data_IF_555308327251
#
_entry.id   IF_555308327251
#
_cell.length_a   1.000
_cell.length_b   1.000
_cell.length_c   1.000
_cell.angle_alpha   90.00
_cell.angle_beta   90.00
_cell.angle_gamma   90.00
#
_symmetry.space_group_name_H-M   'P 1'
#
loop_
_entity.id
_entity.type
_entity.pdbx_description
1 polymer ?
#
# COMPACT_ATOMS: atom_id res chain seq x y z
N UNK A 1 -5.03 -7.02 -21.88
CA UNK A 1 -6.68 -7.18 -20.92
C UNK A 1 -6.06 -5.97 -19.81
N UNK A 2 -6.71 -4.92 -19.35
CA UNK A 2 -6.44 -4.13 -18.56
C UNK A 2 -6.19 -4.61 -16.93
N UNK A 3 -6.94 -5.96 -16.86
CA UNK A 3 -6.00 -6.92 -15.87
C UNK A 3 -4.66 -7.47 -15.32
N UNK A 4 -4.64 -7.67 -16.48
CA UNK A 4 -3.43 -8.73 -16.15
C UNK A 4 -2.01 -7.43 -15.97
N UNK A 5 -2.20 -6.20 -16.27
CA UNK A 5 -1.29 -4.92 -16.52
C UNK A 5 -1.75 -4.39 -14.77
N UNK A 6 -2.39 -4.88 -13.86
CA UNK A 6 -2.97 -4.52 -12.69
C UNK A 6 -2.11 -5.18 -11.68
N UNK A 7 -2.52 -6.59 -12.31
CA UNK A 7 -2.02 -7.54 -11.48
C UNK A 7 -0.61 -7.61 -11.59
N UNK A 8 0.10 -7.27 -12.54
CA UNK A 8 1.88 -7.52 -13.03
C UNK A 8 2.29 -5.85 -12.14
N UNK A 9 1.41 -4.99 -12.02
CA UNK A 9 1.84 -3.42 -11.23
C UNK A 9 1.78 -3.73 -9.82
N UNK A 10 0.84 -5.17 -8.96
CA UNK A 10 0.93 -5.30 -7.97
C UNK A 10 1.74 -6.11 -7.24
N UNK A 11 2.36 -6.95 -8.49
CA UNK A 11 3.30 -8.01 -8.03
C UNK A 11 4.86 -7.18 -8.03
N UNK A 12 5.30 -6.62 -8.86
CA UNK A 12 6.43 -5.05 -8.91
C UNK A 12 6.12 -4.55 -7.76
N UNK A 13 5.58 -4.10 -7.14
CA UNK A 13 5.67 -3.02 -6.49
C UNK A 13 5.22 -4.10 -4.82
N UNK A 14 4.59 -5.06 -4.73
CA UNK A 14 4.76 -6.01 -4.09
C UNK A 14 6.45 -6.51 -3.68
N UNK A 15 7.38 -6.66 -4.10
CA UNK A 15 8.18 -7.48 -4.64
C UNK A 15 9.20 -6.58 -4.11
N UNK A 16 9.42 -5.08 -4.67
CA UNK A 16 10.23 -3.71 -4.42
C UNK A 16 9.98 -3.32 -3.05
N UNK A 17 8.74 -3.69 -2.41
CA UNK A 17 8.39 -3.13 -0.94
C UNK A 17 8.76 -4.15 -0.18
N UNK A 18 9.43 -5.05 -0.60
CA UNK A 18 9.39 -6.77 0.06
C UNK A 18 8.86 -7.50 1.48
N UNK A 19 7.04 -6.93 0.35
CA UNK A 19 5.94 -7.68 1.11
C UNK A 19 5.82 -7.22 2.68
N UNK A 20 6.03 -6.05 2.61
CA UNK A 20 5.98 -5.20 3.78
C UNK A 20 5.32 -3.87 3.88
N UNK A 21 4.58 -3.87 4.17
CA UNK A 21 3.40 -2.06 4.96
C UNK A 21 4.60 -0.60 4.56
N UNK A 22 5.31 -0.14 3.57
CA UNK A 22 6.14 0.93 4.10
C UNK A 22 5.91 1.55 5.15
N UNK A 23 4.91 1.98 5.58
CA UNK A 23 4.04 2.85 6.83
C UNK A 23 4.53 1.93 7.76
N UNK A 24 3.93 0.84 8.52
CA UNK A 24 4.24 0.11 9.82
C UNK A 24 5.24 -0.44 9.97
N UNK A 25 5.68 -1.34 8.63
CA UNK A 25 6.88 -2.17 8.96
C UNK A 25 5.97 -3.79 8.77
N UNK A 26 4.74 -3.79 8.76
CA UNK A 26 4.56 -5.37 9.51
C UNK A 26 4.13 -5.77 7.86
N UNK A 27 4.79 -7.47 8.10
CA UNK A 27 4.49 -8.09 7.01
C UNK A 27 3.45 -8.16 6.42
N UNK A 28 2.91 -8.25 4.93
CA UNK A 28 1.57 -8.09 4.44
C UNK A 28 1.17 -9.37 3.69
N UNK A 29 0.35 -9.82 3.30
CA UNK A 29 -0.50 -11.25 2.41
C UNK A 29 -1.67 -10.26 1.42
N UNK A 30 -1.45 -11.18 0.69
CA UNK A 30 -1.96 -11.37 -0.97
C UNK A 30 -3.59 -11.61 -0.50
N UNK A 31 -4.28 -11.48 -1.02
CA UNK A 31 -5.49 -11.50 -1.32
C UNK A 31 -6.23 -13.08 -1.05
N UNK A 32 -6.23 -13.86 0.05
CA UNK A 32 -6.69 -15.07 -0.46
C UNK A 32 -8.09 -15.79 0.39
N UNK A 33 -8.62 -16.59 0.21
CA UNK A 33 -9.58 -16.94 1.02
C UNK A 33 -10.20 -16.78 2.47
N UNK A 34 -10.86 -15.99 2.95
CA UNK A 34 -10.79 -15.78 3.91
C UNK A 34 -10.40 -14.84 4.84
N UNK A 35 -9.42 -14.21 3.70
CA UNK A 35 -8.57 -12.83 4.14
C UNK A 35 -8.39 -11.42 4.02
N UNK A 36 -9.84 -11.42 3.22
CA UNK A 36 -10.39 -10.55 2.62
C UNK A 36 -10.43 -8.99 4.11
N UNK A 37 -11.09 -9.14 4.83
CA UNK A 37 -11.31 -8.05 5.91
C UNK A 37 -9.95 -8.12 6.78
N UNK A 38 -8.56 -8.64 6.90
CA UNK A 38 -7.52 -8.67 7.51
C UNK A 38 -6.95 -7.39 7.22
N UNK A 39 -6.40 -6.96 8.43
CA UNK A 39 -5.51 -5.47 8.53
C UNK A 39 -3.96 -5.42 8.49
N UNK A 40 -3.69 -6.46 7.69
CA UNK A 40 -2.53 -6.79 6.94
C UNK A 40 -2.58 -7.45 5.58
N UNK A 41 -3.89 -7.09 5.07
CA UNK A 41 -4.23 -7.12 3.41
C UNK A 41 -3.02 -6.93 3.10
N UNK A 42 -2.34 -6.91 1.60
CA UNK A 42 -1.25 -5.83 0.92
C UNK A 42 -2.76 -5.35 0.28
N UNK A 43 -2.21 -3.84 -0.40
CA UNK A 43 -3.21 -2.86 -0.55
C UNK A 43 -1.49 -1.92 -1.42
N UNK A 44 -2.50 -1.26 -2.64
CA UNK A 44 -1.40 -0.24 -3.41
C UNK A 44 -2.09 0.66 -3.19
N UNK A 45 -1.28 1.83 -2.50
CA UNK A 45 -1.69 3.39 -1.67
C UNK A 45 -1.08 4.22 -2.76
N UNK A 46 -1.51 4.69 -3.00
CA UNK A 46 -0.68 6.12 -3.46
C UNK A 46 -0.03 7.29 -2.86
N UNK A 47 1.13 7.72 -3.07
CA UNK A 47 2.13 8.76 -2.19
C UNK A 47 1.23 10.56 -2.43
N UNK A 48 1.43 10.43 -3.79
CA UNK A 48 -0.01 11.77 -4.55
C UNK A 48 -1.22 11.04 -4.18
N UNK A 49 -2.18 11.68 -3.62
CA UNK A 49 -2.93 10.92 -3.55
C UNK A 49 -4.23 11.18 -4.74
N UNK A 50 -4.57 10.41 -5.56
CA UNK A 50 -5.23 10.16 -6.26
C UNK A 50 -6.51 11.49 -6.67
N UNK A 51 -6.59 12.10 -5.80
CA UNK A 51 -7.95 12.92 -5.83
C UNK A 51 -7.12 14.28 -5.47
N UNK A 52 -5.77 14.35 -5.90
CA UNK A 52 -4.98 15.31 -5.83
C UNK A 52 -3.39 15.27 -7.55
N UNK A 53 -4.40 14.22 -8.40
CA UNK A 53 -4.01 14.19 -9.42
C UNK A 53 -2.50 12.73 -9.40
N UNK A 54 -2.69 12.29 -8.22
CA UNK A 54 -1.38 10.93 -8.54
C UNK A 54 -1.92 10.02 -9.67
N UNK A 55 -0.61 9.61 -10.12
CA UNK A 55 -0.79 9.11 -11.37
C UNK A 55 -0.72 7.42 -10.69
N UNK A 56 -1.41 6.39 -12.18
CA UNK A 56 -1.17 5.40 -11.30
C UNK A 56 -0.21 4.25 -12.09
N UNK A 57 1.06 4.34 -11.08
CA UNK A 57 2.23 4.27 -11.66
C UNK A 57 2.98 3.63 -10.87
N UNK A 58 4.57 2.81 -11.14
CA UNK A 58 4.92 2.07 -9.45
C UNK A 58 5.55 3.32 -8.35
N UNK A 59 5.81 4.71 -9.58
CA UNK A 59 6.42 5.71 -8.76
C UNK A 59 5.88 6.36 -8.00
N UNK A 60 4.74 6.14 -8.00
CA UNK A 60 3.49 6.95 -7.09
C UNK A 60 2.93 5.71 -6.52
N UNK A 61 3.09 4.45 -6.49
CA UNK A 61 2.40 3.36 -5.78
C UNK A 61 3.07 3.29 -4.26
N UNK A 62 2.48 2.30 -3.53
CA UNK A 62 3.49 1.66 -2.33
C UNK A 62 2.66 0.66 -1.82
N UNK A 63 3.33 -0.82 -1.35
CA UNK A 63 2.77 -1.14 -0.55
C UNK A 63 2.30 -0.89 0.79
N UNK A 64 0.83 -0.93 0.73
CA UNK A 64 0.55 -0.45 2.52
C UNK A 64 -0.18 -2.08 2.75
N UNK A 65 -0.29 -2.43 4.42
CA UNK A 65 -1.52 -3.05 4.96
C UNK A 65 -2.66 -2.54 4.86
N UNK A 66 -3.56 -2.72 4.88
CA UNK A 66 -5.19 -2.47 4.35
C UNK A 66 -5.86 -1.52 5.88
N UNK A 67 -5.18 -1.62 6.82
CA UNK A 67 -5.03 -0.88 8.10
C UNK A 67 -4.16 0.33 8.02
N UNK A 68 -3.23 0.65 7.42
CA UNK A 68 -2.56 1.53 7.08
C UNK A 68 -3.12 2.74 6.02
N UNK A 69 -3.25 1.60 5.19
CA UNK A 69 -3.70 2.41 4.16
C UNK A 69 -5.65 3.27 4.07
N UNK A 70 -5.99 2.48 4.90
CA UNK A 70 -7.42 3.15 5.63
C UNK A 70 -7.56 4.25 6.35
N UNK A 71 -6.50 4.48 7.33
CA UNK A 71 -5.99 5.30 8.17
C UNK A 71 -5.80 6.63 7.50
N UNK A 72 -4.68 6.42 6.73
CA UNK A 72 -4.17 7.34 5.50
C UNK A 72 -4.54 8.33 5.52
N UNK A 73 -5.95 7.80 5.01
CA UNK A 73 -6.85 8.97 4.24
C UNK A 73 -6.29 9.72 2.73
N UNK A 74 -6.08 11.02 3.28
CA UNK A 74 -5.45 12.16 2.67
C UNK A 74 -4.47 12.91 3.30
N UNK A 75 -4.10 12.53 4.57
CA UNK A 75 -2.25 12.86 4.99
C UNK A 75 -1.67 12.38 3.95
N UNK A 76 -0.38 13.30 3.94
CA UNK A 76 0.95 13.28 3.73
C UNK A 76 1.78 11.99 3.38
N UNK A 77 1.90 11.20 2.66
CA UNK A 77 2.37 9.80 2.82
C UNK A 77 3.80 9.77 3.98
N UNK A 78 4.69 10.73 3.56
CA UNK A 78 5.80 10.70 4.64
C UNK A 78 5.34 11.00 5.86
N UNK A 79 4.62 12.26 6.10
CA UNK A 79 4.05 12.55 7.55
C UNK A 79 3.44 11.17 8.19
N UNK A 80 2.45 10.78 7.42
CA UNK A 80 1.89 9.67 8.00
C UNK A 80 2.96 8.37 8.06
N UNK A 81 3.78 8.07 7.53
CA UNK A 81 5.12 7.15 7.71
C UNK A 81 5.76 7.32 9.21
N UNK A 82 5.73 8.79 9.47
CA UNK A 82 6.78 9.10 10.33
C UNK A 82 5.66 8.58 11.66
N UNK A 83 4.70 8.86 11.80
CA UNK A 83 3.58 8.34 12.66
C UNK A 83 3.62 7.06 13.04
N UNK A 84 3.56 6.46 11.81
CA UNK A 84 3.43 5.14 11.85
C UNK A 84 4.66 4.32 12.41
N UNK A 85 6.06 4.94 12.33
CA UNK A 85 7.41 4.30 12.94
C UNK A 85 7.38 4.66 14.45
N UNK A 86 6.90 6.07 14.58
CA UNK A 86 6.99 6.41 15.81
C UNK A 86 6.44 5.45 16.91
N UNK A 87 5.79 4.02 17.05
CA UNK A 87 5.38 3.22 17.99
C UNK A 87 6.84 3.04 18.52
N UNK A 88 6.98 3.15 20.16
CA UNK A 88 7.86 2.60 21.05
C UNK A 88 8.00 1.36 20.94
#
# INVERSE_FOLDING_TARGET
MKAAQRLKLFETIFSRDGGCCVYCGVETHRLSKGLSRSPNLATLDHVLPRSQGGPLNAANLVLACQACNNQRGIMDAEEFRVLKQRKP
#
